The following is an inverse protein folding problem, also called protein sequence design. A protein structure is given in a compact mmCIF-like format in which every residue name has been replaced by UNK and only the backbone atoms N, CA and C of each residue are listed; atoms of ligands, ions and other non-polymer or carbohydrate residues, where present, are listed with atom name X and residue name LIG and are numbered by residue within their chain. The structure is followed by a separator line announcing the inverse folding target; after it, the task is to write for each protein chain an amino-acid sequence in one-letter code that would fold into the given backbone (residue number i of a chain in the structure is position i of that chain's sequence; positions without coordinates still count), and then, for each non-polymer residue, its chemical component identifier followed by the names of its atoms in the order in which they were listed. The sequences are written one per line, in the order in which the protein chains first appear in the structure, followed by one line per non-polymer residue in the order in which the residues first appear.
data_IF_271886975810
#
_entry.id   IF_271886975810
#
_cell.length_a   1.000
_cell.length_b   1.000
_cell.length_c   1.000
_cell.angle_alpha   90.00
_cell.angle_beta   90.00
_cell.angle_gamma   90.00
#
_symmetry.space_group_name_H-M   'P 1'
#
loop_
_entity.id
_entity.type
_entity.pdbx_description
1 polymer ?
#
# COMPACT_ATOMS: atom_id res chain seq x y z
N UNK A 1 -14.81 10.63 -16.16
CA UNK A 1 -13.58 11.79 -15.48
C UNK A 1 -12.37 11.27 -16.23
N UNK A 2 -11.66 12.57 -16.84
CA UNK A 2 -10.07 12.12 -17.20
C UNK A 2 -8.88 12.56 -16.21
N UNK A 3 -8.61 12.05 -16.21
CA UNK A 3 -7.03 12.18 -15.07
C UNK A 3 -6.32 13.11 -15.24
N UNK A 4 -7.03 14.64 -15.52
CA UNK A 4 -5.88 15.30 -15.71
C UNK A 4 -4.62 15.58 -14.62
N UNK A 5 -4.44 15.47 -13.46
CA UNK A 5 -3.50 15.27 -12.10
C UNK A 5 -2.04 14.22 -13.57
N UNK A 6 -2.53 13.45 -14.29
CA UNK A 6 -1.39 12.56 -14.59
C UNK A 6 -0.72 13.50 -15.92
N UNK A 7 -1.24 14.10 -16.51
CA UNK A 7 -0.58 14.82 -17.58
C UNK A 7 0.97 15.35 -17.42
N UNK A 8 1.89 14.66 -17.88
CA UNK A 8 3.18 14.81 -17.55
C UNK A 8 3.82 16.25 -17.98
N UNK A 9 3.24 17.34 -18.57
CA UNK A 9 3.19 18.67 -18.81
C UNK A 9 3.01 19.39 -17.62
N UNK A 10 2.39 19.11 -17.19
CA UNK A 10 1.94 19.55 -15.20
C UNK A 10 3.12 19.94 -14.86
N UNK A 11 3.77 21.08 -13.85
CA UNK A 11 4.44 21.27 -12.94
C UNK A 11 4.17 22.33 -12.00
N UNK A 12 4.19 21.92 -10.61
CA UNK A 12 4.21 22.60 -9.02
C UNK A 12 4.72 23.86 -9.33
N UNK A 13 4.07 24.52 -8.61
CA UNK A 13 4.63 25.84 -7.66
C UNK A 13 5.51 25.17 -6.40
N UNK A 14 5.22 24.46 -6.01
CA UNK A 14 5.93 24.22 -5.20
C UNK A 14 7.25 22.96 -5.88
N UNK A 15 8.69 23.12 -4.95
CA UNK A 15 9.75 22.92 -5.19
C UNK A 15 9.57 21.50 -5.40
N UNK A 16 9.76 20.57 -6.61
CA UNK A 16 10.09 19.22 -6.54
C UNK A 16 11.94 18.77 -7.43
N UNK A 17 12.53 18.09 -6.42
CA UNK A 17 13.74 17.83 -6.78
C UNK A 17 13.31 16.68 -8.14
N UNK A 18 14.68 16.80 -9.00
CA UNK A 18 14.59 16.51 -10.14
C UNK A 18 14.77 15.04 -10.16
N UNK A 19 15.06 14.23 -9.49
CA UNK A 19 14.85 13.01 -8.88
C UNK A 19 14.01 12.47 -7.73
N UNK A 20 12.95 13.03 -7.43
CA UNK A 20 11.94 12.87 -6.46
C UNK A 20 10.67 11.84 -7.06
N UNK A 21 10.38 10.93 -6.13
CA UNK A 21 9.34 10.37 -7.20
C UNK A 21 8.06 10.75 -6.26
N UNK A 22 7.26 12.05 -5.68
CA UNK A 22 6.63 12.77 -5.75
C UNK A 22 6.13 14.09 -6.27
N UNK A 23 6.19 13.40 -7.99
CA UNK A 23 5.98 14.86 -8.66
C UNK A 23 4.76 15.15 -8.67
N UNK A 24 3.99 16.17 -8.70
CA UNK A 24 2.83 16.84 -8.75
C UNK A 24 1.56 15.64 -10.05
N UNK A 25 2.13 14.72 -10.50
CA UNK A 25 1.74 13.57 -11.29
C UNK A 25 1.34 12.50 -9.98
N UNK A 26 2.03 11.89 -8.72
CA UNK A 26 1.77 10.90 -8.03
C UNK A 26 0.78 11.63 -7.03
N UNK A 27 0.85 12.42 -6.35
CA UNK A 27 -0.57 12.87 -5.59
C UNK A 27 -0.99 11.65 -4.68
N UNK A 28 0.14 10.94 -3.54
CA UNK A 28 -0.44 9.95 -3.02
C UNK A 28 -1.03 10.33 -1.80
N UNK A 29 -1.79 9.45 -0.93
CA UNK A 29 -2.80 9.73 0.49
C UNK A 29 -1.95 9.11 1.63
N UNK A 30 -1.62 10.02 2.72
CA UNK A 30 -1.54 8.99 4.12
C UNK A 30 -1.76 9.86 5.05
N UNK A 31 -1.73 9.57 6.11
CA UNK A 31 -2.09 10.32 7.68
C UNK A 31 -0.91 10.55 8.50
N UNK A 32 -0.80 11.73 8.70
CA UNK A 32 0.44 12.42 9.63
C UNK A 32 0.18 13.02 10.60
N UNK A 33 1.06 13.16 11.81
CA UNK A 33 0.89 13.84 13.22
C UNK A 33 1.64 15.22 12.80
N UNK A 34 1.00 16.45 12.99
CA UNK A 34 1.64 17.79 12.74
C UNK A 34 2.44 18.11 14.45
N UNK A 35 3.25 19.12 14.10
CA UNK A 35 4.11 19.65 15.54
C UNK A 35 2.86 19.56 16.84
N UNK A 36 2.06 20.29 16.14
CA UNK A 36 1.32 20.69 16.98
C UNK A 36 -0.11 19.61 18.04
N UNK A 37 0.58 18.45 17.26
CA UNK A 37 -0.13 17.56 17.88
C UNK A 37 -1.53 16.83 17.36
N UNK A 38 -1.76 17.40 15.87
CA UNK A 38 -3.00 17.86 15.09
C UNK A 38 -2.70 16.34 14.66
N UNK A 39 -3.30 14.94 14.33
CA UNK A 39 -3.52 14.64 13.20
C UNK A 39 -4.65 14.48 12.00
N UNK A 40 -3.66 14.33 11.06
CA UNK A 40 -4.38 15.13 9.60
C UNK A 40 -4.30 13.90 8.56
N UNK A 41 -5.48 13.84 7.50
CA UNK A 41 -5.42 13.12 6.48
C UNK A 41 -4.64 14.36 5.41
N UNK A 42 -3.27 13.99 4.50
CA UNK A 42 -2.80 14.38 3.98
C UNK A 42 -1.99 14.05 2.43
N UNK A 43 -1.36 14.96 1.90
CA UNK A 43 -0.81 14.49 0.49
C UNK A 43 0.88 15.17 0.51
N UNK A 44 1.60 14.84 -0.44
CA UNK A 44 2.46 15.08 -0.89
C UNK A 44 2.91 15.16 -2.12
N UNK A 45 3.78 16.42 -2.15
CA UNK A 45 4.58 16.84 -4.03
C UNK A 45 5.94 17.30 -3.11
N UNK A 46 6.63 16.89 -3.67
CA UNK A 46 7.98 17.17 -3.76
C UNK A 46 8.41 16.25 -2.36
N UNK A 47 9.26 17.34 -1.53
CA UNK A 47 9.64 17.82 -0.25
C UNK A 47 8.26 18.28 1.04
N UNK A 48 7.37 18.68 0.53
CA UNK A 48 6.40 19.13 0.98
C UNK A 48 4.69 18.25 1.47
N UNK A 49 4.69 18.33 2.54
CA UNK A 49 3.85 17.91 3.04
C UNK A 49 2.15 18.75 3.06
N UNK A 50 1.04 18.34 2.71
CA UNK A 50 -0.06 19.06 2.66
C UNK A 50 -1.24 18.69 3.27
N UNK A 51 -1.71 19.44 4.13
CA UNK A 51 -2.84 18.98 5.11
C UNK A 51 -4.37 19.46 3.97
N UNK A 52 -4.74 18.06 3.93
CA UNK A 52 -6.34 18.11 3.19
C UNK A 52 -6.95 18.52 4.39
N UNK A 53 -7.34 18.38 5.64
CA UNK A 53 -8.13 18.97 6.63
C UNK A 53 -8.08 20.11 6.43
N UNK A 54 -7.01 21.02 6.73
CA UNK A 54 -7.07 22.50 6.78
C UNK A 54 -7.27 22.79 5.15
N UNK A 55 -7.05 22.18 3.74
CA UNK A 55 -7.60 22.88 2.76
C UNK A 55 -9.09 22.52 2.71
N UNK A 56 -9.59 21.60 3.19
CA UNK A 56 -11.53 21.08 2.92
C UNK A 56 -11.72 22.38 4.04
N UNK A 57 -10.51 22.73 5.06
CA UNK A 57 -11.77 23.79 6.00
C UNK A 57 -11.80 25.07 5.37
N UNK A 58 -10.83 25.37 4.65
CA UNK A 58 -10.83 26.83 4.08
C UNK A 58 -11.60 27.04 2.72
N UNK A 59 -11.85 25.53 2.28
CA UNK A 59 -12.86 26.07 1.00
C UNK A 59 -12.33 25.55 0.08
N UNK A 60 -10.91 25.03 -0.21
CA UNK A 60 -10.61 24.77 -1.46
C UNK A 60 -11.16 23.54 -2.47
N UNK A 61 -11.51 22.91 -1.51
CA UNK A 61 -12.96 21.37 -2.29
C UNK A 61 -13.81 21.95 -2.62
N UNK A 62 -14.67 23.27 -2.53
CA UNK A 62 -15.91 23.84 -2.57
C UNK A 62 -16.42 23.26 -3.79
N UNK A 63 -17.60 22.31 -4.17
CA UNK A 63 -18.25 21.98 -5.39
C UNK A 63 -17.69 20.94 -5.60
N UNK A 64 -16.90 19.79 -4.47
CA UNK A 64 -16.96 18.11 -4.60
C UNK A 64 -17.90 17.81 -3.11
N UNK A 65 -18.56 16.92 -3.54
CA UNK A 65 -19.63 16.45 -2.42
C UNK A 65 -18.89 15.43 -1.49
N UNK A 66 -17.79 16.19 -0.68
CA UNK A 66 -17.28 15.85 0.58
C UNK A 66 -18.12 16.20 2.14
N UNK A 67 -18.39 15.28 3.34
CA UNK A 67 -18.62 15.32 4.42
C UNK A 67 -17.40 16.48 5.01
N UNK A 68 -17.96 17.13 6.13
CA UNK A 68 -16.96 18.24 6.26
C UNK A 68 -15.66 17.80 7.43
N UNK A 69 -15.82 16.47 7.54
CA UNK A 69 -14.91 15.76 8.63
C UNK A 69 -14.01 14.42 7.99
N UNK A 70 -14.19 14.51 6.46
CA UNK A 70 -13.46 13.49 5.78
C UNK A 70 -12.21 13.18 5.99
N UNK A 71 -11.64 14.69 6.08
CA UNK A 71 -10.12 14.76 6.21
C UNK A 71 -9.47 14.58 7.68
N UNK A 72 -10.50 14.87 8.69
CA UNK A 72 -10.07 14.75 9.81
C UNK A 72 -9.90 13.74 10.65
N UNK A 73 -10.56 12.49 9.95
CA UNK A 73 -10.25 11.24 10.23
C UNK A 73 -8.42 11.20 10.91
N UNK A 74 -8.36 9.99 11.37
CA UNK A 74 -7.62 9.58 11.90
C UNK A 74 -6.55 8.56 10.62
N UNK A 75 -7.22 8.00 10.03
CA UNK A 75 -7.27 6.75 9.00
C UNK A 75 -8.23 7.80 7.57
N UNK A 76 -7.40 6.78 6.52
CA UNK A 76 -8.57 7.03 5.43
C UNK A 76 -9.15 5.90 5.10
N UNK A 77 -9.92 5.34 6.10
CA UNK A 77 -10.89 4.78 5.31
C UNK A 77 -12.09 5.02 5.12
N UNK A 78 -12.84 5.91 5.64
CA UNK A 78 -14.06 7.09 5.32
C UNK A 78 -13.86 7.32 3.82
N UNK A 79 -12.75 8.03 3.96
CA UNK A 79 -12.30 8.77 2.16
C UNK A 79 -12.04 7.48 1.15
N UNK A 80 -11.59 6.53 1.15
CA UNK A 80 -11.75 5.12 0.68
C UNK A 80 -12.83 4.49 0.30
N UNK A 81 -13.78 4.87 1.38
CA UNK A 81 -15.55 4.39 1.12
C UNK A 81 -16.13 5.01 0.18
N UNK A 82 -15.72 6.80 0.12
CA UNK A 82 -16.42 7.63 -0.96
C UNK A 82 -16.37 7.02 -2.43
N UNK A 83 -15.52 5.87 -2.44
CA UNK A 83 -14.90 5.68 -4.23
C UNK A 83 -14.41 6.46 -4.89
N UNK A 84 -14.31 5.51 -5.95
CA UNK A 84 -13.18 6.13 -6.92
C UNK A 84 -13.54 7.44 -7.88
N UNK A 85 -14.43 7.59 -7.79
CA UNK A 85 -15.15 8.87 -8.42
C UNK A 85 -14.31 10.29 -7.48
N UNK A 86 -14.64 10.06 -6.37
CA UNK A 86 -14.82 11.20 -4.90
C UNK A 86 -12.92 11.43 -5.04
N UNK A 87 -12.43 10.11 -5.05
CA UNK A 87 -10.75 10.31 -5.11
C UNK A 87 -9.84 10.71 -6.25
N UNK A 88 -10.60 10.75 -7.67
CA UNK A 88 -10.40 11.49 -8.49
C UNK A 88 -10.65 12.70 -8.66
N UNK A 89 -11.55 12.98 -8.36
CA UNK A 89 -12.03 14.68 -8.42
C UNK A 89 -11.18 15.27 -7.00
N UNK A 90 -10.88 14.85 -6.18
CA UNK A 90 -9.73 15.19 -5.40
C UNK A 90 -8.32 15.50 -5.43
N UNK A 91 -8.00 14.53 -5.85
CA UNK A 91 -6.62 14.14 -6.84
C UNK A 91 -6.57 15.13 -8.14
N UNK A 92 -7.61 15.39 -8.67
CA UNK A 92 -7.27 16.42 -10.19
C UNK A 92 -7.06 17.68 -9.37
N UNK A 93 -8.37 18.44 -8.23
CA UNK A 93 -8.38 19.54 -7.42
C UNK A 93 -7.14 19.92 -6.63
N UNK A 94 -6.11 18.48 -6.21
CA UNK A 94 -4.96 18.66 -5.42
C UNK A 94 -4.26 19.35 -7.09
N UNK A 95 -4.22 19.10 -8.07
CA UNK A 95 -2.96 19.09 -9.40
C UNK A 95 -3.29 20.16 -9.15
N UNK A 96 -4.33 20.51 -9.53
CA UNK A 96 -5.07 22.35 -9.68
C UNK A 96 -4.34 23.02 -8.93
N UNK A 97 -4.83 23.03 -8.07
CA UNK A 97 -4.88 24.47 -6.63
C UNK A 97 -2.79 24.67 -6.81
N UNK A 98 -1.77 23.30 -6.84
CA UNK A 98 -0.47 23.33 -7.07
C UNK A 98 0.23 23.57 -8.26
N UNK A 99 -0.61 23.90 -9.55
CA UNK A 99 -0.26 23.44 -10.63
C UNK A 99 0.46 25.02 -10.89
N UNK A 100 1.84 24.87 -11.50
CA UNK A 100 2.29 26.56 -12.04
C UNK A 100 1.84 27.19 -12.77
N UNK A 101 1.61 28.55 -12.31
CA UNK A 101 0.81 29.62 -12.67
C UNK A 101 -0.74 29.63 -12.03
N UNK A 102 -1.32 28.69 -11.07
CA UNK A 102 -2.36 28.66 -10.50
C UNK A 102 -2.26 30.01 -9.39
N UNK A 103 -2.61 30.77 -8.62
CA UNK A 103 -2.49 31.58 -7.62
C UNK A 103 -3.57 31.20 -6.41
N UNK A 104 -4.04 30.84 -6.58
CA UNK A 104 -5.58 30.61 -5.71
C UNK A 104 -5.20 30.32 -4.26
N UNK A 105 -4.69 28.90 -3.65
CA UNK A 105 -3.36 29.18 -2.88
C UNK A 105 -2.10 29.96 -2.74
N UNK A 106 -1.46 29.89 -3.75
CA UNK A 106 -0.52 29.86 -3.66
C UNK A 106 0.07 31.56 -2.86
N UNK A 107 -0.96 32.61 -3.58
CA UNK A 107 -1.12 33.86 -2.79
C UNK A 107 -1.60 34.67 -1.91
N UNK A 108 -2.06 33.58 -0.91
CA UNK A 108 -2.42 33.78 0.51
C UNK A 108 -1.45 33.01 1.09
N UNK A 109 -0.84 32.98 1.64
CA UNK A 109 0.37 33.29 2.57
C UNK A 109 -0.01 32.46 3.90
N UNK A 110 -0.82 33.09 4.34
CA UNK A 110 -1.97 32.87 5.91
C UNK A 110 -1.86 31.05 5.49
N UNK A 111 -2.88 31.06 4.41
CA UNK A 111 -3.47 29.73 3.84
C UNK A 111 -2.03 28.56 4.07
N UNK A 112 -1.13 28.91 2.88
CA UNK A 112 -0.08 28.34 2.77
C UNK A 112 0.82 28.04 4.11
N UNK A 113 0.85 29.05 5.24
CA UNK A 113 1.35 28.46 6.56
C UNK A 113 0.81 27.22 7.05
N UNK A 114 -0.70 27.33 7.18
CA UNK A 114 -2.03 26.68 7.60
C UNK A 114 -1.77 25.24 7.10
N UNK A 115 -1.62 25.12 5.97
CA UNK A 115 -1.53 23.54 5.17
C UNK A 115 -0.35 23.23 4.80
N UNK A 116 0.84 23.68 4.57
CA UNK A 116 1.87 23.23 3.97
C UNK A 116 2.85 23.25 5.39
N UNK A 117 3.78 21.58 5.60
CA UNK A 117 4.16 21.03 6.28
C UNK A 117 5.57 20.97 5.93
N UNK A 118 6.85 20.73 5.73
CA UNK A 118 8.29 20.35 5.40
C UNK A 118 7.77 19.10 6.44
N UNK A 119 8.57 17.77 5.48
CA UNK A 119 8.30 16.62 5.88
C UNK A 119 9.18 16.19 7.43
N UNK A 120 10.38 16.84 7.93
CA UNK A 120 10.71 16.85 8.70
C UNK A 120 9.97 17.51 10.01
N UNK A 121 8.67 18.11 10.05
CA UNK A 121 7.75 18.94 10.89
C UNK A 121 6.95 18.02 11.00
N UNK A 122 6.73 16.44 10.50
CA UNK A 122 5.35 15.71 10.40
C UNK A 122 5.94 14.43 10.82
N UNK A 123 5.24 13.80 11.60
CA UNK A 123 5.18 12.44 11.63
C UNK A 123 4.36 11.17 11.36
N UNK A 124 4.94 10.38 10.37
CA UNK A 124 4.14 9.29 9.10
C UNK A 124 3.41 8.68 10.34
N UNK A 125 1.82 8.35 9.90
CA UNK A 125 1.04 7.53 10.75
C UNK A 125 0.47 5.89 9.93
N UNK A 126 -0.05 5.08 10.25
CA UNK A 126 -0.56 4.20 9.67
C UNK A 126 -1.58 4.72 8.77
N UNK A 127 -1.57 4.84 7.74
CA UNK A 127 -2.57 5.54 6.65
C UNK A 127 -4.11 5.04 6.85
N UNK A 128 -3.98 3.76 6.91
CA UNK A 128 -5.53 2.90 7.24
C UNK A 128 -5.94 2.19 8.21
N UNK A 129 -6.68 1.52 9.01
CA UNK A 129 -6.54 0.66 9.93
C UNK A 129 -7.36 -0.21 8.93
N UNK A 130 -6.25 -1.44 9.25
CA UNK A 130 -6.63 -2.63 8.43
C UNK A 130 -7.14 -3.31 9.70
N UNK A 131 -8.30 -3.62 9.04
CA UNK A 131 -8.99 -5.09 9.64
C UNK A 131 -8.71 -6.14 9.41
N UNK A 132 -8.39 -6.61 7.72
CA UNK A 132 -8.02 -7.90 8.08
C UNK A 132 -7.02 -7.96 6.78
N UNK A 133 -5.73 -8.84 6.55
CA UNK A 133 -5.23 -9.07 5.49
C UNK A 133 -5.05 -9.95 4.68
N UNK A 134 -4.87 -10.80 3.19
CA UNK A 134 -4.31 -11.66 2.79
C UNK A 134 -3.07 -11.43 2.22
N UNK A 135 -1.88 -12.12 2.71
CA UNK A 135 -1.08 -12.25 2.02
C UNK A 135 -1.06 -13.16 0.90
N UNK A 136 -0.87 -12.90 -0.19
CA UNK A 136 -0.74 -13.75 -1.69
C UNK A 136 0.42 -14.01 -1.75
N UNK A 137 0.69 -15.46 -2.08
CA UNK A 137 2.46 -15.80 -2.82
C UNK A 137 2.40 -16.37 -4.38
N UNK A 138 2.26 -15.04 -5.29
CA UNK A 138 1.58 -14.81 -6.88
C UNK A 138 2.64 -14.84 -7.41
N UNK A 139 4.03 -14.35 -7.00
CA UNK A 139 5.47 -13.85 -7.51
C UNK A 139 5.85 -15.75 -8.17
N UNK A 140 5.89 -16.24 -9.07
CA UNK A 140 6.36 -17.37 -9.66
C UNK A 140 7.78 -17.63 -9.32
N UNK A 141 8.59 -16.50 -9.23
CA UNK A 141 9.83 -16.46 -9.13
C UNK A 141 10.19 -16.47 -7.55
N UNK A 142 9.37 -15.64 -6.79
CA UNK A 142 9.75 -15.48 -5.43
C UNK A 142 9.14 -17.07 -4.82
N UNK A 143 7.86 -17.59 -5.54
CA UNK A 143 7.60 -18.54 -5.31
C UNK A 143 8.33 -20.08 -5.20
N UNK A 144 9.41 -20.07 -6.07
CA UNK A 144 10.03 -20.99 -6.55
C UNK A 144 11.63 -20.94 -5.70
N UNK A 145 11.58 -19.58 -5.30
CA UNK A 145 12.86 -19.63 -5.13
C UNK A 145 13.02 -19.81 -3.52
N UNK A 146 11.54 -19.13 -2.29
CA UNK A 146 11.90 -19.69 -1.37
C UNK A 146 11.20 -21.54 -1.34
N UNK A 147 10.25 -21.62 -2.21
CA UNK A 147 9.58 -23.41 -2.08
C UNK A 147 10.94 -24.17 -2.52
N UNK A 148 12.39 -23.75 -3.07
CA UNK A 148 13.36 -24.53 -3.19
C UNK A 148 14.46 -24.30 -1.95
N UNK A 149 14.00 -23.80 -1.07
CA UNK A 149 14.36 -23.41 0.50
C UNK A 149 14.26 -24.76 1.76
N UNK A 150 12.82 -25.27 1.28
CA UNK A 150 11.77 -25.77 2.40
C UNK A 150 12.20 -27.42 1.48
N UNK A 151 12.12 -27.39 0.23
CA UNK A 151 11.57 -28.82 -0.32
C UNK A 151 12.43 -28.93 -2.03
N UNK A 152 12.19 -29.85 -2.53
CA UNK A 152 13.25 -30.30 -3.69
C UNK A 152 13.33 -29.31 -5.29
N UNK A 153 14.16 -28.47 -5.50
CA UNK A 153 14.17 -27.49 -6.42
C UNK A 153 13.52 -27.81 -7.89
N UNK A 154 13.26 -29.33 -8.34
CA UNK A 154 12.85 -29.73 -9.11
C UNK A 154 10.82 -29.89 -9.02
N UNK A 155 10.27 -29.66 -7.69
CA UNK A 155 8.82 -29.69 -7.36
C UNK A 155 8.88 -28.44 -6.12
N UNK A 156 9.57 -27.22 -6.38
CA UNK A 156 9.71 -25.94 -5.65
C UNK A 156 8.21 -25.25 -5.58
N UNK A 157 7.29 -25.63 -6.90
CA UNK A 157 5.47 -25.39 -6.73
C UNK A 157 5.34 -26.59 -6.59
N UNK A 158 4.04 -25.86 -5.48
CA UNK A 158 2.63 -27.28 -5.10
C UNK A 158 2.03 -27.44 -6.73
N UNK A 159 1.46 -28.10 -7.05
CA UNK A 159 0.26 -28.14 -7.87
C UNK A 159 -0.88 -27.44 -8.56
N UNK A 160 -1.21 -26.80 -6.95
CA UNK A 160 -2.37 -26.36 -6.86
C UNK A 160 -1.82 -24.83 -6.83
N UNK A 161 -0.79 -24.28 -6.94
CA UNK A 161 -0.33 -23.28 -7.22
C UNK A 161 -0.13 -22.49 -8.79
N UNK A 162 -0.43 -23.42 -9.57
CA UNK A 162 -0.25 -22.78 -10.79
C UNK A 162 -2.20 -22.61 -11.24
N UNK A 163 -3.00 -22.98 -10.07
CA UNK A 163 -4.38 -22.99 -10.66
C UNK A 163 -5.44 -22.21 -10.09
N UNK A 164 -4.69 -21.47 -8.70
CA UNK A 164 -5.02 -20.61 -7.21
C UNK A 164 -4.64 -19.87 -7.36
N UNK A 165 -4.90 -18.34 -6.83
CA UNK A 165 -4.05 -17.57 -6.04
C UNK A 165 -3.46 -18.28 -4.39
N UNK A 166 -2.42 -18.59 -4.33
CA UNK A 166 -2.01 -19.40 -2.90
C UNK A 166 -0.99 -17.70 -1.79
N UNK A 167 -2.04 -17.88 -0.80
CA UNK A 167 -2.27 -17.35 -0.05
C UNK A 167 -1.94 -17.72 1.69
N UNK A 168 -1.66 -16.72 2.75
CA UNK A 168 -2.48 -17.18 4.44
C UNK A 168 -2.83 -15.78 4.68
N UNK A 169 -3.59 -15.78 5.89
CA UNK A 169 -4.32 -15.07 6.35
C UNK A 169 -3.13 -14.23 7.12
N UNK A 170 -2.93 -12.65 7.23
CA UNK A 170 -1.36 -12.23 7.68
C UNK A 170 -2.18 -11.56 9.21
N UNK A 171 -1.45 -11.30 10.00
CA UNK A 171 -2.15 -10.61 10.96
C UNK A 171 -2.17 -8.81 11.08
N UNK A 172 -3.06 -8.36 11.04
CA UNK A 172 -3.14 -7.32 10.44
C UNK A 172 -2.41 -6.28 12.00
N UNK A 173 -2.58 -6.90 13.02
CA UNK A 173 -2.09 -5.88 14.68
C UNK A 173 -0.74 -5.65 14.43
N UNK A 174 0.03 -6.42 13.70
CA UNK A 174 1.61 -6.42 13.61
C UNK A 174 1.64 -5.73 11.87
N UNK A 175 0.90 -4.84 11.57
CA UNK A 175 1.32 -3.85 10.78
C UNK A 175 1.25 -2.28 11.37
N UNK A 176 2.92 -2.40 10.60
CA UNK A 176 3.22 -0.69 11.25
C UNK A 176 3.92 0.25 10.16
N UNK A 177 4.19 1.28 9.98
CA UNK A 177 4.59 1.84 9.27
C UNK A 177 5.97 2.64 9.30
N UNK A 178 6.54 2.79 8.25
CA UNK A 178 8.05 3.07 7.70
C UNK A 178 8.70 3.50 8.45
N UNK A 179 9.67 3.63 9.53
CA UNK A 179 10.25 3.78 10.15
C UNK A 179 10.45 3.12 11.29
N UNK A 180 9.45 2.54 11.60
CA UNK A 180 8.66 1.90 13.09
C UNK A 180 9.99 0.68 13.31
N UNK A 181 10.81 0.74 14.26
CA UNK A 181 11.74 -0.48 14.72
C UNK A 181 10.86 -1.41 15.29
N UNK A 182 12.02 -2.87 14.54
CA UNK A 182 11.26 -4.44 14.83
C UNK A 182 11.98 -4.85 15.60
N UNK A 183 11.41 -5.56 16.23
CA UNK A 183 11.92 -6.48 17.28
C UNK A 183 12.44 -8.01 16.81
N UNK A 184 13.70 -8.50 16.89
CA UNK A 184 13.63 -9.78 16.40
C UNK A 184 13.08 -10.63 17.70
N UNK A 185 11.86 -11.53 16.74
CA UNK A 185 11.07 -12.44 17.30
C UNK A 185 11.99 -13.83 18.15
N UNK A 186 11.25 -14.17 19.16
CA UNK A 186 11.68 -15.49 19.85
C UNK A 186 10.82 -16.80 19.72
N UNK A 187 11.14 -17.88 19.59
CA UNK A 187 10.85 -18.89 18.79
C UNK A 187 11.49 -19.97 19.38
N UNK A 188 10.21 -21.27 18.52
CA UNK A 188 10.95 -22.56 18.55
C UNK A 188 11.42 -22.62 17.29
N UNK A 189 12.70 -23.20 17.16
CA UNK A 189 13.29 -23.80 15.70
C UNK A 189 13.21 -25.15 15.24
N UNK A 190 13.59 -25.75 14.59
CA UNK A 190 13.99 -27.40 14.50
C UNK A 190 14.75 -28.16 15.51
N UNK A 191 14.67 -28.96 15.56
CA UNK A 191 15.01 -29.63 16.32
C UNK A 191 16.89 -29.78 16.32
N UNK A 192 18.02 -29.67 16.89
CA UNK A 192 19.24 -29.77 16.56
C UNK A 192 19.45 -31.39 16.44
N UNK A 193 21.29 -31.65 16.89
CA UNK A 193 21.60 -32.68 16.77
C UNK A 193 20.82 -33.93 17.92
N UNK A 194 20.21 -33.12 19.16
CA UNK A 194 19.97 -33.58 20.64
C UNK A 194 18.34 -34.07 20.16
N UNK A 195 18.12 -34.11 18.73
CA UNK A 195 16.97 -34.01 18.50
C UNK A 195 15.64 -33.85 19.11
N UNK A 196 16.40 -32.30 20.00
CA UNK A 196 15.04 -31.51 20.96
C UNK A 196 15.15 -30.19 19.82
N UNK A 197 14.02 -29.40 19.85
CA UNK A 197 13.35 -28.20 19.19
C UNK A 197 14.23 -27.36 19.85
N UNK A 198 15.07 -26.04 19.31
CA UNK A 198 15.77 -25.17 20.49
C UNK A 198 14.65 -24.13 20.83
N UNK A 199 14.60 -22.82 21.86
CA UNK A 199 13.82 -21.86 21.55
C UNK A 199 15.13 -20.57 21.74
N UNK A 200 14.51 -20.07 21.13
CA UNK A 200 15.13 -18.49 21.53
C UNK A 200 15.19 -17.24 20.03
N UNK A 201 15.99 -16.40 20.50
CA UNK A 201 16.14 -15.16 19.16
C UNK A 201 15.97 -16.07 17.69
N UNK A 202 15.49 -15.48 16.44
CA UNK A 202 15.61 -15.67 15.36
C UNK A 202 17.22 -15.62 15.03
N UNK A 203 17.43 -16.41 13.79
CA UNK A 203 19.09 -16.16 13.42
C UNK A 203 18.96 -16.39 12.63
N UNK A 204 17.86 -16.41 11.77
CA UNK A 204 17.57 -16.14 10.07
C UNK A 204 16.45 -15.14 10.08
N UNK A 205 16.87 -13.73 9.91
CA UNK A 205 15.88 -12.43 10.11
C UNK A 205 15.74 -12.38 8.37
N UNK A 206 14.81 -12.20 7.59
CA UNK A 206 14.81 -12.05 6.47
C UNK A 206 13.46 -11.00 6.03
N UNK A 207 13.95 -10.49 5.11
CA UNK A 207 12.50 -9.18 3.96
C UNK A 207 12.07 -10.14 3.16
N UNK A 208 11.03 -9.30 2.91
CA UNK A 208 9.93 -9.81 1.61
C UNK A 208 9.85 -8.32 1.44
N UNK A 209 9.90 -7.77 -0.11
CA UNK A 209 9.70 -6.67 -0.34
C UNK A 209 8.29 -7.09 -1.43
N UNK A 210 7.47 -6.69 -1.39
CA UNK A 210 6.39 -6.38 -1.62
C UNK A 210 5.57 -5.40 -2.39
N UNK A 211 4.54 -5.37 -3.11
CA UNK A 211 3.41 -4.59 -2.82
C UNK A 211 1.73 -4.59 -2.36
N UNK A 212 1.78 -4.17 -1.75
CA UNK A 212 0.17 -4.29 -1.05
C UNK A 212 -0.67 -3.71 -1.79
N UNK A 213 -2.29 -3.98 -1.90
CA UNK A 213 -2.91 -3.08 -2.56
C UNK A 213 -3.89 -3.02 -1.55
N UNK A 214 -4.29 -1.57 -1.14
CA UNK A 214 -5.77 -1.36 -0.40
C UNK A 214 -6.72 -1.32 -0.95
N UNK A 215 -7.66 -2.05 -0.31
CA UNK A 215 -9.13 -2.65 -1.16
C UNK A 215 -10.07 -1.24 -0.36
N UNK A 216 -11.16 -0.61 -0.65
CA UNK A 216 -12.90 -0.90 -0.16
C UNK A 216 -13.39 -1.48 -0.02
N UNK A 217 -14.19 -1.78 1.64
CA UNK A 217 -14.84 -2.78 2.07
C UNK A 217 -16.14 -2.70 1.42
N UNK A 218 -16.50 -2.93 0.15
CA UNK A 218 -17.62 -2.46 -0.24
C UNK A 218 -18.79 -3.92 -0.79
N UNK A 219 -18.34 -5.40 -0.60
CA UNK A 219 -19.30 -6.38 -0.97
C UNK A 219 -19.61 -6.95 0.07
N UNK A 220 -20.88 -7.27 0.38
CA UNK A 220 -21.52 -7.70 1.18
C UNK A 220 -20.63 -9.14 1.54
N UNK A 221 -21.01 -9.68 2.54
CA UNK A 221 -21.01 -10.77 3.21
C UNK A 221 -21.39 -12.39 2.18
N UNK A 222 -20.45 -13.31 1.75
CA UNK A 222 -20.82 -14.20 0.69
C UNK A 222 -21.39 -13.55 -0.69
N UNK A 223 -20.85 -12.31 -1.11
CA UNK A 223 -20.85 -11.92 -2.27
C UNK A 223 -19.27 -11.79 -2.91
N UNK A 224 -19.25 -12.33 -3.65
CA UNK A 224 -18.03 -12.43 -4.51
C UNK A 224 -17.86 -10.89 -5.60
N UNK A 225 -16.89 -10.05 -5.46
CA UNK A 225 -16.08 -9.23 -6.21
C UNK A 225 -15.82 -10.04 -7.82
N UNK A 226 -16.73 -9.98 -9.05
CA UNK A 226 -16.06 -10.38 -10.58
C UNK A 226 -14.64 -9.81 -10.25
N UNK A 227 -13.99 -10.49 -11.48
CA UNK A 227 -12.42 -10.68 -11.62
C UNK A 227 -12.69 -8.89 -12.43
N UNK A 228 -13.63 -9.14 -13.29
CA UNK A 228 -13.72 -7.61 -14.33
C UNK A 228 -14.30 -6.18 -13.54
N UNK A 229 -14.52 -6.66 -12.24
CA UNK A 229 -14.73 -5.30 -11.38
C UNK A 229 -13.84 -5.25 -10.44
N UNK A 230 -13.07 -6.06 -10.39
CA UNK A 230 -12.02 -6.14 -8.66
C UNK A 230 -10.98 -4.66 -8.95
N UNK A 231 -10.40 -3.81 -10.08
CA UNK A 231 -10.16 -2.18 -10.39
C UNK A 231 -10.67 -1.31 -9.20
N UNK A 232 -12.19 -1.34 -9.88
CA UNK A 232 -12.86 -0.49 -9.20
C UNK A 232 -12.69 -0.62 -7.46
N UNK A 233 -12.25 -2.14 -6.79
CA UNK A 233 -12.20 -2.15 -5.48
C UNK A 233 -10.76 -1.70 -4.57
N UNK A 234 -9.93 -1.03 -5.76
CA UNK A 234 -8.57 -0.88 -5.02
C UNK A 234 -8.35 0.75 -5.35
N UNK A 235 -8.00 1.26 -4.22
CA UNK A 235 -7.74 2.67 -4.20
C UNK A 235 -6.54 2.83 -4.22
N UNK A 236 -5.03 2.14 -4.38
CA UNK A 236 -4.07 2.34 -4.17
C UNK A 236 -3.05 1.21 -3.80
N UNK A 237 -1.48 1.03 -4.03
CA UNK A 237 -0.52 0.63 -3.93
C UNK A 237 0.46 1.07 -2.44
N UNK A 238 0.84 0.37 -1.59
CA UNK A 238 2.11 0.62 -0.79
C UNK A 238 3.48 -0.31 -0.96
N UNK A 239 4.43 -0.10 -0.48
CA UNK A 239 5.49 -0.69 -0.70
C UNK A 239 5.31 -1.85 0.57
N UNK A 240 5.56 -3.17 0.64
CA UNK A 240 4.98 -3.71 1.69
C UNK A 240 6.76 -4.44 1.94
N UNK A 241 6.70 -4.90 3.15
CA UNK A 241 7.98 -5.57 4.08
C UNK A 241 6.93 -6.73 4.79
N UNK A 242 7.49 -8.13 4.28
CA UNK A 242 6.99 -9.33 5.24
C UNK A 242 7.96 -9.55 5.97
N UNK A 243 8.10 -8.94 7.00
CA UNK A 243 8.89 -9.49 7.86
C UNK A 243 9.17 -11.14 7.70
N UNK A 244 10.04 -11.53 7.94
CA UNK A 244 10.20 -13.11 7.92
C UNK A 244 11.37 -13.54 9.01
N UNK A 245 10.97 -14.43 9.67
CA UNK A 245 11.86 -15.14 10.78
C UNK A 245 11.87 -16.75 10.17
N UNK A 246 12.78 -17.18 9.40
CA UNK A 246 12.80 -18.45 8.34
C UNK A 246 13.18 -19.43 9.40
N UNK A 247 13.86 -19.63 9.96
CA UNK A 247 14.21 -20.61 11.07
C UNK A 247 13.29 -20.55 11.91
N UNK A 248 12.34 -20.13 12.08
CA UNK A 248 11.47 -20.25 13.35
C UNK A 248 10.18 -20.95 12.19
N UNK A 249 9.54 -19.71 11.09
CA UNK A 249 8.80 -20.58 10.28
C UNK A 249 9.24 -22.00 9.66
N UNK A 250 10.51 -22.28 9.76
CA UNK A 250 10.65 -23.58 8.81
C UNK A 250 10.26 -24.52 9.69
N UNK A 251 9.68 -24.53 11.11
CA UNK A 251 9.52 -25.57 12.11
C UNK A 251 8.07 -25.30 12.17
N UNK A 252 7.58 -24.05 11.97
CA UNK A 252 5.82 -24.07 11.93
C UNK A 252 5.28 -24.24 11.59
N UNK A 253 5.51 -24.26 10.11
CA UNK A 253 4.35 -24.03 8.61
C UNK A 253 3.90 -24.89 8.46
N UNK A 254 4.26 -26.29 8.74
CA UNK A 254 3.72 -27.70 8.44
C UNK A 254 2.92 -28.35 10.42
N UNK A 255 1.54 -29.23 10.19
CA UNK A 255 0.72 -28.56 8.79
C UNK A 255 -0.09 -27.17 9.09
N UNK A 256 0.17 -26.54 10.19
CA UNK A 256 -0.23 -25.61 10.51
C UNK A 256 0.15 -24.85 11.54
N UNK A 257 1.18 -23.55 11.66
CA UNK A 257 1.81 -23.35 13.08
C UNK A 257 0.52 -21.90 13.47
N UNK A 258 1.65 -21.42 14.61
CA UNK A 258 1.30 -20.37 15.12
C UNK A 258 1.50 -19.15 14.30
N UNK A 259 2.01 -19.23 13.09
CA UNK A 259 2.97 -18.21 12.21
C UNK A 259 3.29 -16.91 12.81
N UNK A 260 4.58 -17.43 13.88
CA UNK A 260 5.39 -16.71 14.75
C UNK A 260 6.47 -15.96 14.16
N UNK A 261 6.48 -16.67 13.17
CA UNK A 261 8.14 -16.65 11.79
C UNK A 261 7.61 -15.36 10.73
N UNK A 262 6.25 -15.12 10.58
CA UNK A 262 5.55 -13.62 10.10
C UNK A 262 5.45 -12.57 10.97
N UNK A 263 3.83 -13.08 12.23
CA UNK A 263 3.34 -12.66 12.37
C UNK A 263 3.79 -11.63 13.52
N UNK A 264 4.83 -11.16 13.69
CA UNK A 264 5.67 -10.70 14.57
C UNK A 264 6.23 -8.92 13.81
N UNK A 265 5.81 -9.10 12.79
CA UNK A 265 5.96 -7.71 12.25
C UNK A 265 5.87 -7.68 10.63
N UNK A 266 4.75 -6.71 10.06
CA UNK A 266 5.03 -6.31 8.12
C UNK A 266 5.35 -4.76 9.23
N UNK A 267 5.88 -4.06 7.46
CA UNK A 267 5.85 -2.84 7.78
C UNK A 267 5.88 -2.30 6.15
N UNK A 268 4.88 -1.05 5.98
CA UNK A 268 3.90 -0.61 5.30
C UNK A 268 4.80 1.12 4.79
N UNK A 269 4.45 0.96 3.20
CA UNK A 269 5.05 2.42 3.36
C UNK A 269 3.52 3.54 3.46
N UNK A 270 3.87 4.38 4.25
CA UNK A 270 2.75 5.62 5.10
C UNK A 270 2.20 6.30 3.75
N UNK A 271 3.07 6.37 2.53
CA UNK A 271 1.80 6.90 1.55
C UNK A 271 1.79 5.84 0.42
N UNK A 272 0.32 6.06 0.17
CA UNK A 272 -0.95 5.38 -0.42
C UNK A 272 -0.38 5.79 -2.12
N UNK A 273 0.12 5.57 -2.97
CA UNK A 273 0.23 5.80 -4.64
C UNK A 273 -1.45 5.19 -5.13
N UNK A 274 -2.05 6.45 -5.93
CA UNK A 274 -3.40 5.74 -6.00
C UNK A 274 -3.27 5.14 -7.59
N UNK A 275 -4.21 3.41 -7.73
CA UNK A 275 -4.19 3.34 -9.12
C UNK A 275 -4.42 4.48 -10.09
N UNK A 276 -4.48 5.76 -10.38
CA UNK A 276 -4.91 6.19 -11.11
C UNK A 276 -3.38 7.41 -11.12
N UNK A 277 -2.82 7.43 -10.56
CA UNK A 277 -1.43 7.90 -10.53
C UNK A 277 -0.30 6.68 -11.27
N UNK A 278 -0.93 5.54 -11.30
CA UNK A 278 0.18 3.90 -11.51
C UNK A 278 -0.23 3.98 -13.14
N UNK A 279 -1.42 4.75 -13.52
CA UNK A 279 -1.78 4.47 -14.81
C UNK A 279 -0.71 4.70 -15.83
N UNK A 280 0.30 5.34 -16.25
CA UNK A 280 1.28 5.24 -16.66
C UNK A 280 1.91 4.44 -17.16
N UNK A 281 2.24 3.34 -15.93
CA UNK A 281 3.46 2.75 -15.37
C UNK A 281 2.29 1.21 -16.13
N UNK A 282 1.27 1.24 -16.49
CA UNK A 282 0.72 -0.24 -16.58
C UNK A 282 1.60 -1.14 -17.38
N UNK A 283 2.14 -2.08 -17.75
CA UNK A 283 2.05 -3.47 -18.67
C UNK A 283 1.11 -4.11 -18.53
N UNK A 284 1.32 -5.47 -19.48
CA UNK A 284 0.86 -6.63 -19.79
C UNK A 284 1.95 -7.97 -18.69
N UNK A 285 0.76 -8.14 -17.67
CA UNK A 285 1.82 -9.53 -17.02
C UNK A 285 1.77 -10.46 -18.07
N UNK A 286 2.79 -11.42 -17.42
CA UNK A 286 3.73 -12.79 -18.26
C UNK A 286 2.04 -13.59 -18.74
N UNK A 287 2.35 -14.37 -19.91
CA UNK A 287 1.18 -15.09 -20.42
C UNK A 287 1.23 -16.15 -19.20
N UNK A 288 -0.27 -16.72 -18.64
CA UNK A 288 -0.45 -17.87 -17.46
C UNK A 288 -0.45 -18.39 -18.41
N UNK A 289 0.34 -19.90 -17.71
CA UNK A 289 0.41 -20.80 -18.18
C UNK A 289 0.35 -22.18 -17.13
N UNK A 290 -0.47 -23.23 -16.58
CA UNK A 290 -1.62 -23.39 -17.68
C UNK A 290 -2.67 -22.35 -17.56
N UNK A 291 -3.37 -21.87 -18.78
CA UNK A 291 -4.77 -21.32 -18.99
C UNK A 291 -5.72 -21.56 -17.57
N UNK A 292 -5.80 -20.19 -16.72
CA UNK A 292 -6.94 -20.33 -15.67
C UNK A 292 -8.34 -20.76 -15.59
N UNK A 293 -8.98 -20.89 -14.56
CA UNK A 293 -10.58 -21.06 -14.79
C UNK A 293 -10.42 -20.05 -15.57
N UNK A 294 -12.38 -20.01 -15.86
CA UNK A 294 -12.87 -18.94 -16.39
C UNK A 294 -13.34 -18.11 -15.50
N UNK A 295 -13.28 -17.84 -13.83
CA UNK A 295 -13.61 -17.10 -12.93
C UNK A 295 -12.70 -16.17 -12.53
N UNK A 296 -11.13 -16.85 -13.14
CA UNK A 296 -10.11 -15.88 -13.03
C UNK A 296 -9.00 -15.80 -14.45
N UNK A 297 -10.12 -15.67 -15.46
CA UNK A 297 -9.85 -14.93 -16.62
C UNK A 297 -10.05 -13.58 -17.19
N UNK A 298 -9.11 -12.45 -16.91
CA UNK A 298 -9.11 -11.64 -17.47
C UNK A 298 -9.49 -11.39 -19.10
N UNK A 299 -10.31 -10.40 -19.80
CA UNK A 299 -10.62 -10.60 -20.91
C UNK A 299 -8.71 -10.24 -21.86
N UNK A 300 -8.39 -8.82 -21.20
CA UNK A 300 -7.11 -8.67 -21.62
C UNK A 300 -6.31 -8.63 -20.71
N UNK A 301 -4.85 -8.85 -20.51
CA UNK A 301 -3.78 -9.04 -20.00
C UNK A 301 -3.06 -7.68 -19.28
N UNK A 302 -4.51 -7.72 -17.97
CA UNK A 302 -4.58 -6.40 -17.55
C UNK A 302 -3.15 -6.61 -16.06
N UNK A 303 -3.07 -6.15 -15.60
CA UNK A 303 -2.28 -5.45 -14.14
C UNK A 303 -0.44 -6.30 -14.20
N UNK A 304 0.28 -5.92 -14.74
CA UNK A 304 1.49 -6.11 -13.70
C UNK A 304 1.33 -4.84 -13.61
N UNK A 305 1.83 -4.40 -12.39
CA UNK A 305 2.47 -2.53 -12.18
C UNK A 305 3.91 -3.00 -12.12
N UNK A 306 4.59 -2.77 -12.91
CA UNK A 306 6.34 -2.93 -13.15
C UNK A 306 6.80 -4.21 -12.41
N UNK A 307 7.59 -4.75 -13.16
CA UNK A 307 8.46 -5.62 -12.08
C UNK A 307 9.62 -4.22 -12.07
N UNK A 308 10.04 -4.19 -10.48
CA UNK A 308 10.99 -3.62 -10.19
C UNK A 308 12.08 -4.02 -9.91
#
# INVERSE_FOLDING_TARGET
MPLTANDPKRKSWLHVPKNSDFPIQNIPFGVFLTRDDIITIGTRIGETAIDLGALHQLGYFNGIDLTDDIFLQDTLNDFIADGRKTWRLVRNRISDLFLDGNDELRKNKEHCKEVLFRLDEIEMQLPVDVGDYTDFYASKEHATNVGSLFRDPENALLPNWLHIPIGYHGRSSSIVPSGTPIRRPIGQTKPGDDGKPGFGPSKLLDFELEMAFITTATNDLGKRVPIKDAEENIFGLVLFNDWSARDIQAWEYVPLGPFLGKSFASTISPWIVTLDALQPFRTNGPKQEPKPLPYLQQKENMLSLIHI
#
